data_IF_927603685779
#
_entry.id   IF_927603685779
#
_cell.length_a   1.000
_cell.length_b   1.000
_cell.length_c   1.000
_cell.angle_alpha   90.00
_cell.angle_beta   90.00
_cell.angle_gamma   90.00
#
_symmetry.space_group_name_H-M   'P 1'
#
loop_
_entity.id
_entity.type
_entity.pdbx_description
1 polymer ?
#
# COMPACT_ATOMS: atom_id res chain seq x y z
N UNK A 1 -9.21 1.80 7.66
CA UNK A 1 -8.10 0.95 7.35
C UNK A 1 -8.73 -0.88 6.55
N UNK A 2 -8.26 -0.81 5.37
CA UNK A 2 -8.56 -2.06 4.96
C UNK A 2 -7.62 -3.26 5.22
N UNK A 3 -7.61 -4.32 6.20
CA UNK A 3 -6.57 -5.13 6.23
C UNK A 3 -6.23 -5.37 5.11
N UNK A 4 -4.65 -5.65 4.97
CA UNK A 4 -3.75 -6.42 4.11
C UNK A 4 -2.83 -7.18 3.59
N UNK A 5 -3.77 -8.44 3.27
CA UNK A 5 -3.20 -9.64 3.12
C UNK A 5 -2.14 -9.75 1.73
N UNK A 6 -0.88 -10.36 2.43
CA UNK A 6 0.12 -10.93 1.75
C UNK A 6 -0.72 -11.99 0.48
N UNK A 7 0.37 -12.15 -0.83
CA UNK A 7 -0.22 -13.39 -1.18
C UNK A 7 0.23 -14.56 -0.40
N UNK A 8 -0.98 -15.69 -0.70
CA UNK A 8 -0.01 -17.09 -0.37
C UNK A 8 1.10 -17.22 -0.77
N UNK A 9 1.91 -18.12 0.16
CA UNK A 9 3.05 -18.22 -0.35
C UNK A 9 2.84 -19.53 -1.70
N UNK A 10 3.77 -20.31 -2.21
CA UNK A 10 3.63 -21.14 -3.33
C UNK A 10 3.26 -22.54 -2.73
N UNK A 11 4.14 -23.00 -1.55
CA UNK A 11 3.35 -23.74 -0.41
C UNK A 11 1.64 -24.11 -0.69
N UNK A 12 1.40 -23.26 -0.25
CA UNK A 12 0.07 -22.79 0.54
C UNK A 12 -1.05 -23.14 -0.12
N UNK A 13 -0.84 -22.33 -1.49
CA UNK A 13 -1.58 -22.88 -2.81
C UNK A 13 -1.40 -23.94 -3.31
N UNK A 14 -1.09 -24.94 -2.97
CA UNK A 14 -1.08 -26.48 -3.13
C UNK A 14 -2.35 -27.17 -2.77
N UNK A 15 -2.84 -26.97 -1.64
CA UNK A 15 -3.62 -26.91 -1.02
C UNK A 15 -4.61 -25.63 -0.29
N UNK A 16 -5.43 -24.86 -0.81
CA UNK A 16 -5.81 -23.08 -0.40
C UNK A 16 -6.47 -23.68 0.51
N UNK A 17 -7.23 -24.74 1.06
CA UNK A 17 -8.30 -25.18 2.05
C UNK A 17 -7.48 -25.40 3.63
N UNK A 18 -6.50 -25.61 3.46
CA UNK A 18 -5.81 -26.12 4.80
C UNK A 18 -5.06 -24.75 6.05
N UNK A 19 -5.04 -24.36 6.63
CA UNK A 19 -4.81 -23.61 7.59
C UNK A 19 -3.21 -23.29 7.21
N UNK A 20 -2.85 -21.61 6.49
CA UNK A 20 -1.56 -21.20 6.40
C UNK A 20 -0.96 -20.43 7.70
N UNK A 21 0.10 -19.88 7.64
CA UNK A 21 0.96 -18.69 8.64
C UNK A 21 0.40 -17.69 7.97
N UNK A 22 -0.40 -17.27 9.04
CA UNK A 22 -0.28 -15.79 8.57
C UNK A 22 0.07 -14.65 9.86
N UNK A 23 0.96 -13.66 9.81
CA UNK A 23 2.00 -13.22 10.31
C UNK A 23 1.29 -11.87 11.02
N UNK A 24 0.12 -10.93 10.99
CA UNK A 24 -0.46 -10.49 11.36
C UNK A 24 -2.18 -10.14 11.09
N UNK A 25 -2.71 -10.73 12.21
CA UNK A 25 -4.47 -10.58 11.99
C UNK A 25 -4.92 -9.47 12.19
N UNK A 26 -6.09 -9.64 11.46
CA UNK A 26 -7.58 -8.61 11.54
C UNK A 26 -7.68 -7.72 12.85
N UNK A 27 -7.32 -8.50 13.74
CA UNK A 27 -7.89 -7.79 14.80
C UNK A 27 -9.42 -8.53 15.52
N UNK A 28 -10.39 -7.90 15.23
CA UNK A 28 -11.73 -8.27 16.03
C UNK A 28 -12.17 -10.11 15.90
N UNK A 29 -11.36 -10.50 15.31
CA UNK A 29 -12.18 -11.99 14.70
C UNK A 29 -11.18 -13.07 15.10
N UNK A 30 -10.62 -13.72 15.94
CA UNK A 30 -9.84 -14.84 16.58
C UNK A 30 -10.15 -15.63 17.24
N UNK A 31 -9.78 -17.21 17.31
CA UNK A 31 -9.61 -18.10 18.44
C UNK A 31 -8.25 -18.21 19.10
N UNK A 32 -8.37 -18.12 20.38
CA UNK A 32 -6.97 -18.32 20.80
C UNK A 32 -6.79 -19.14 22.24
N UNK A 33 -6.52 -20.27 23.25
CA UNK A 33 -6.63 -20.55 24.15
C UNK A 33 -6.79 -19.66 25.40
N UNK A 34 -7.52 -19.56 26.44
CA UNK A 34 -7.30 -18.83 27.15
C UNK A 34 -6.30 -18.48 28.22
N UNK A 35 -6.15 -20.16 28.61
CA UNK A 35 -4.60 -20.35 29.35
C UNK A 35 -3.23 -19.33 28.41
N UNK A 36 -3.34 -19.29 27.47
CA UNK A 36 -2.12 -19.15 26.50
C UNK A 36 -2.37 -17.40 26.72
N UNK A 37 -3.72 -16.89 25.71
CA UNK A 37 -3.39 -15.69 25.99
C UNK A 37 -3.27 -14.86 27.64
N UNK A 38 -3.47 -15.40 28.27
CA UNK A 38 -3.13 -15.07 29.96
C UNK A 38 -1.85 -15.14 29.82
N UNK A 39 -0.80 -16.62 29.81
CA UNK A 39 0.30 -16.49 29.39
C UNK A 39 1.27 -15.22 28.82
N UNK A 40 0.72 -15.00 27.21
CA UNK A 40 0.93 -14.09 26.93
C UNK A 40 0.58 -12.91 27.43
N UNK A 41 -0.13 -12.52 28.72
CA UNK A 41 0.09 -11.09 29.44
C UNK A 41 -0.81 -10.31 28.73
N UNK A 42 -1.85 -10.82 28.13
CA UNK A 42 -2.93 -10.60 27.14
C UNK A 42 -2.85 -9.22 26.13
N UNK A 43 -3.45 -8.31 26.24
CA UNK A 43 -3.37 -6.89 25.79
C UNK A 43 -2.30 -6.19 26.34
N UNK A 44 -1.54 -5.14 25.95
CA UNK A 44 -1.25 -3.90 26.80
C UNK A 44 -2.70 -3.36 27.12
N UNK A 45 -2.89 -2.97 28.54
CA UNK A 45 -3.57 -2.35 29.12
C UNK A 45 -3.75 -1.09 28.88
N UNK A 46 -2.82 -0.56 28.46
CA UNK A 46 -2.77 1.14 28.49
C UNK A 46 -2.61 1.55 26.60
N UNK A 47 -3.42 0.00 25.86
CA UNK A 47 -3.66 0.83 24.35
C UNK A 47 -5.27 1.76 24.76
N UNK A 48 -5.65 1.89 24.00
CA UNK A 48 -6.86 3.09 23.86
C UNK A 48 -7.79 2.73 23.14
N UNK A 49 -8.51 2.96 23.58
CA UNK A 49 -10.24 2.54 22.40
C UNK A 49 -9.83 1.45 21.41
N UNK A 50 -9.22 2.15 20.35
CA UNK A 50 -8.74 1.62 18.93
C UNK A 50 -7.53 1.58 18.52
N UNK A 51 -7.11 0.72 17.71
CA UNK A 51 -5.65 0.50 16.99
C UNK A 51 -4.45 -0.42 17.77
N UNK A 52 -3.37 -0.81 16.81
CA UNK A 52 -2.29 -1.33 17.15
C UNK A 52 -2.80 -2.74 17.58
N UNK A 53 -3.08 -3.29 18.92
CA UNK A 53 -3.64 -4.55 19.71
C UNK A 53 -3.50 -5.73 18.52
N UNK A 54 -3.97 -5.68 17.22
CA UNK A 54 -3.70 -6.53 16.38
C UNK A 54 -2.49 -6.94 16.13
N UNK A 55 -1.72 -5.78 16.21
CA UNK A 55 -0.13 -5.79 15.39
C UNK A 55 0.78 -6.44 17.45
N UNK A 56 0.37 -6.14 18.27
CA UNK A 56 1.12 -6.77 19.64
C UNK A 56 0.28 -7.96 20.05
N UNK A 57 -0.91 -8.53 20.10
CA UNK A 57 -1.05 -9.58 19.45
C UNK A 57 -0.04 -10.78 19.02
N UNK A 58 -0.59 -10.45 17.70
CA UNK A 58 0.37 -10.92 16.43
C UNK A 58 1.79 -11.13 16.57
N UNK A 59 2.65 -9.97 17.35
CA UNK A 59 4.05 -10.30 17.68
C UNK A 59 4.44 -10.85 18.86
N UNK A 60 3.24 -10.96 19.74
CA UNK A 60 3.57 -11.92 21.15
C UNK A 60 3.31 -13.21 20.35
N UNK A 61 2.32 -13.57 20.12
CA UNK A 61 2.22 -15.36 19.62
C UNK A 61 3.65 -14.98 18.71
N UNK A 62 4.08 -14.68 17.55
CA UNK A 62 4.69 -15.53 16.88
C UNK A 62 6.01 -15.47 17.99
N UNK A 63 6.93 -14.19 18.45
CA UNK A 63 8.02 -14.25 18.98
C UNK A 63 7.96 -14.66 20.22
N UNK A 64 7.06 -15.32 20.89
CA UNK A 64 7.09 -15.46 22.31
C UNK A 64 6.66 -17.04 21.76
N UNK A 65 7.01 -17.90 20.66
CA UNK A 65 6.56 -19.09 21.11
C UNK A 65 5.58 -20.26 20.49
N UNK A 66 4.08 -19.21 19.66
CA UNK A 66 3.30 -19.78 20.00
C UNK A 66 2.89 -19.62 17.87
N UNK A 67 1.97 -19.92 17.26
CA UNK A 67 1.52 -20.09 15.85
C UNK A 67 0.58 -19.31 15.68
N UNK A 68 0.13 -18.26 14.37
CA UNK A 68 -0.87 -18.03 13.96
C UNK A 68 -1.06 -18.61 12.20
N UNK A 69 -2.46 -18.44 12.35
CA UNK A 69 -2.85 -19.10 10.99
C UNK A 69 -4.66 -18.58 10.90
N UNK A 70 -3.96 -18.35 9.41
CA UNK A 70 -5.52 -17.90 8.95
C UNK A 70 -5.84 -19.76 7.97
N UNK A 71 -7.65 -19.94 8.83
CA UNK A 71 -8.12 -21.35 8.44
C UNK A 71 -9.38 -21.03 7.48
N UNK A 72 -9.43 -21.04 6.00
CA UNK A 72 -10.12 -21.11 5.27
C UNK A 72 -10.72 -21.55 5.40
N UNK A 73 -11.47 -23.23 6.16
CA UNK A 73 -12.86 -23.61 6.56
C UNK A 73 -13.50 -22.75 7.27
N UNK A 74 -13.17 -21.58 7.90
CA UNK A 74 -13.56 -20.64 9.22
C UNK A 74 -14.02 -19.65 8.92
N UNK A 75 -15.25 -19.57 8.13
CA UNK A 75 -15.37 -18.24 7.75
C UNK A 75 -16.32 -17.55 8.29
N UNK A 76 -16.21 -16.19 8.72
CA UNK A 76 -16.93 -15.08 9.16
C UNK A 76 -17.26 -13.97 9.06
N UNK A 77 -18.85 -13.61 8.08
CA UNK A 77 -18.94 -12.18 8.30
C UNK A 77 -18.53 -11.11 8.64
N UNK A 78 -18.03 -10.13 8.26
CA UNK A 78 -17.94 -8.60 8.97
C UNK A 78 -18.31 -7.54 8.53
N UNK A 79 -19.52 -7.03 9.25
CA UNK A 79 -19.80 -5.53 8.18
C UNK A 79 -18.60 -4.54 8.48
N UNK A 80 -18.00 -4.05 7.79
CA UNK A 80 -17.36 -2.70 7.53
C UNK A 80 -18.07 -1.71 7.23
N UNK A 81 -18.02 -0.64 8.87
CA UNK A 81 -18.28 1.00 8.55
C UNK A 81 -18.08 1.67 7.56
N UNK A 82 -18.93 2.44 6.43
CA UNK A 82 -18.34 3.48 5.62
C UNK A 82 -17.58 4.46 6.62
N UNK A 83 -18.12 4.42 7.87
CA UNK A 83 -17.68 6.05 8.79
C UNK A 83 -17.72 4.94 10.08
N UNK A 84 -16.83 6.03 11.21
CA UNK A 84 -16.86 6.00 12.54
C UNK A 84 -17.71 6.80 12.24
N UNK A 85 -19.23 6.11 13.38
CA UNK A 85 -20.63 7.18 13.72
C UNK A 85 -20.05 7.75 15.36
N UNK A 86 -19.00 7.11 15.79
CA UNK A 86 -18.49 8.08 17.17
C UNK A 86 -17.36 8.92 17.25
N UNK A 87 -17.44 10.13 17.47
CA UNK A 87 -16.45 11.24 17.71
C UNK A 87 -16.02 10.89 18.43
N UNK A 88 -14.17 11.33 18.21
CA UNK A 88 -12.76 11.34 18.72
C UNK A 88 -13.05 11.83 20.44
N UNK A 89 -13.10 10.35 20.76
CA UNK A 89 -13.35 10.06 22.41
C UNK A 89 -12.00 11.13 23.12
N UNK A 90 -11.17 11.25 22.35
CA UNK A 90 -10.10 11.83 22.95
C UNK A 90 -8.96 13.45 22.19
N UNK A 91 -8.69 14.42 22.90
CA UNK A 91 -8.24 14.96 22.32
C UNK A 91 -6.60 14.96 21.39
N UNK A 92 -6.45 14.18 21.65
CA UNK A 92 -5.07 13.80 20.92
C UNK A 92 -5.05 12.42 20.25
N UNK A 93 -4.15 12.03 19.39
CA UNK A 93 -4.04 10.76 18.14
C UNK A 93 -3.59 9.80 19.53
N UNK A 94 -4.42 9.13 19.57
CA UNK A 94 -4.37 7.76 20.79
C UNK A 94 -4.38 6.85 19.87
N UNK A 95 -4.56 6.62 18.49
CA UNK A 95 -4.20 5.24 17.40
C UNK A 95 -2.52 5.45 17.47
N UNK A 96 -2.19 7.39 17.16
CA UNK A 96 -0.17 6.84 16.62
C UNK A 96 0.39 6.37 18.34
N UNK A 97 -0.19 6.89 19.51
CA UNK A 97 -0.06 6.52 20.47
C UNK A 97 0.42 4.89 20.71
N UNK A 98 -1.20 4.20 20.77
CA UNK A 98 -0.67 2.78 20.35
C UNK A 98 0.23 2.16 19.59
N UNK A 99 0.19 2.77 18.38
CA UNK A 99 1.15 1.89 17.46
C UNK A 99 2.35 2.45 18.06
N UNK A 100 3.07 3.90 18.27
CA UNK A 100 4.55 4.03 19.38
C UNK A 100 4.90 3.08 20.15
N UNK A 101 3.45 2.74 21.41
CA UNK A 101 3.75 1.53 21.99
C UNK A 101 3.95 0.46 21.77
N UNK A 102 3.67 0.12 20.81
CA UNK A 102 3.80 -1.49 20.33
C UNK A 102 4.86 -1.56 19.72
N UNK A 103 5.26 -0.25 18.56
CA UNK A 103 6.91 -0.19 18.21
C UNK A 103 7.92 -0.35 18.70
N UNK A 104 7.56 0.59 20.15
CA UNK A 104 8.96 0.76 20.76
C UNK A 104 9.09 -0.61 22.05
N UNK A 105 8.35 -1.51 22.21
CA UNK A 105 8.38 -2.61 22.78
C UNK A 105 8.45 -3.95 22.20
N UNK A 106 7.90 -4.01 20.72
CA UNK A 106 7.75 -5.54 19.88
C UNK A 106 9.01 -5.15 18.66
N UNK A 107 9.17 -3.62 18.38
CA UNK A 107 9.72 -3.87 16.91
C UNK A 107 10.96 -3.53 16.62
N UNK A 108 11.74 -3.84 17.92
CA UNK A 108 13.15 -3.38 18.04
C UNK A 108 13.87 -1.90 17.20
N UNK A 109 14.61 -2.36 16.22
CA UNK A 109 15.24 -1.55 15.17
C UNK A 109 14.28 -1.18 14.09
N UNK A 110 13.28 -1.86 13.94
CA UNK A 110 12.44 -1.41 12.38
C UNK A 110 11.41 -0.04 12.96
N UNK A 111 11.34 0.40 14.41
CA UNK A 111 10.26 1.25 14.83
C UNK A 111 10.85 2.49 13.83
N UNK A 112 12.26 2.72 14.14
CA UNK A 112 12.53 4.16 13.14
C UNK A 112 11.39 4.14 12.01
N UNK A 113 11.52 2.90 11.11
CA UNK A 113 10.46 2.84 9.45
C UNK A 113 8.85 3.31 9.49
N UNK A 114 8.51 3.03 11.34
CA UNK A 114 7.26 3.65 10.88
C UNK A 114 7.67 4.88 11.64
N UNK A 115 8.37 5.63 12.69
CA UNK A 115 8.55 7.18 12.55
C UNK A 115 8.97 7.91 11.65
N UNK A 116 9.97 7.17 10.51
CA UNK A 116 10.25 7.89 9.50
C UNK A 116 9.33 8.01 8.18
N UNK A 117 7.97 7.54 8.31
CA UNK A 117 6.61 7.76 7.31
C UNK A 117 5.85 8.90 7.99
N UNK A 118 6.16 9.32 9.23
CA UNK A 118 5.37 10.58 9.71
C UNK A 118 6.00 10.68 11.58
N UNK A 119 7.17 11.59 10.77
CA UNK A 119 7.81 12.20 12.43
C UNK A 119 7.24 12.74 13.07
N UNK A 120 6.05 13.77 12.78
CA UNK A 120 5.29 14.72 13.70
C UNK A 120 4.08 14.35 14.46
N UNK A 121 3.75 12.61 13.52
CA UNK A 121 2.90 12.56 14.29
C UNK A 121 2.97 11.12 15.40
N UNK A 122 4.36 10.51 14.98
CA UNK A 122 5.02 9.95 16.23
C UNK A 122 6.15 10.69 16.95
N UNK A 123 6.23 11.72 17.04
CA UNK A 123 6.54 12.77 18.05
C UNK A 123 5.87 12.58 19.53
N UNK A 124 4.52 11.95 19.06
CA UNK A 124 3.94 11.61 20.51
C UNK A 124 4.63 11.12 21.49
N UNK A 125 4.50 11.15 22.64
CA UNK A 125 4.64 10.34 23.86
C UNK A 125 4.01 8.57 23.83
N UNK A 126 4.53 7.48 24.08
CA UNK A 126 4.48 6.42 24.36
C UNK A 126 3.52 6.25 25.66
N UNK A 127 3.79 6.96 26.78
CA UNK A 127 3.44 6.42 28.15
C UNK A 127 4.68 5.31 28.95
N UNK A 128 4.37 4.77 30.08
CA UNK A 128 5.27 4.47 30.59
C UNK A 128 5.32 2.26 29.97
N UNK A 129 6.41 1.90 29.19
CA UNK A 129 6.57 0.74 28.59
C UNK A 129 7.00 -0.64 29.44
N UNK A 130 7.26 -0.33 30.73
CA UNK A 130 7.79 -0.91 32.00
C UNK A 130 7.29 -2.34 31.25
N UNK A 131 6.13 -2.37 32.65
CA UNK A 131 5.38 -3.72 32.10
C UNK A 131 5.53 -4.55 30.86
N UNK A 132 5.24 -3.89 29.80
CA UNK A 132 5.26 -4.58 28.43
C UNK A 132 6.54 -5.21 28.05
N UNK A 133 8.09 -4.71 28.43
CA UNK A 133 8.84 -4.35 28.12
C UNK A 133 10.10 -5.66 29.48
N UNK A 134 8.97 -5.71 30.82
CA UNK A 134 9.83 -6.73 31.31
C UNK A 134 8.54 -7.78 30.90
N UNK A 135 7.26 -7.82 30.62
CA UNK A 135 6.71 -9.40 29.76
C UNK A 135 7.75 -9.64 28.92
N UNK A 136 8.06 -9.14 27.67
CA UNK A 136 8.55 -9.38 26.55
C UNK A 136 10.06 -10.30 27.17
N UNK A 137 10.70 -9.74 28.26
CA UNK A 137 11.87 -10.51 28.84
C UNK A 137 11.31 -11.68 28.98
N UNK A 138 10.71 -11.68 30.13
CA UNK A 138 10.46 -13.00 31.00
C UNK A 138 10.27 -14.12 29.98
N UNK A 139 9.24 -13.17 28.86
CA UNK A 139 8.91 -14.84 28.03
C UNK A 139 9.80 -15.31 26.85
N UNK A 140 11.24 -14.56 27.00
CA UNK A 140 12.13 -14.77 26.01
C UNK A 140 11.58 -14.78 24.57
N UNK A 141 11.49 -13.88 24.46
CA UNK A 141 10.84 -13.42 23.17
C UNK A 141 11.91 -13.47 22.42
N UNK A 142 11.65 -13.70 20.98
CA UNK A 142 12.45 -13.41 19.73
C UNK A 142 12.61 -11.82 19.54
N UNK A 143 13.64 -11.71 18.91
CA UNK A 143 14.08 -10.30 18.38
C UNK A 143 13.20 -10.17 16.95
N UNK A 144 12.76 -8.76 16.71
CA UNK A 144 11.51 -8.52 15.70
C UNK A 144 12.33 -8.53 14.40
N UNK A 145 13.42 -8.86 14.37
CA UNK A 145 14.59 -9.38 12.56
C UNK A 145 14.07 -11.22 12.87
N UNK A 146 13.74 -11.08 13.61
CA UNK A 146 13.70 -12.83 13.49
C UNK A 146 12.19 -12.89 12.64
N UNK A 147 11.40 -12.48 13.35
CA UNK A 147 9.90 -12.25 12.97
C UNK A 147 9.98 -11.43 10.99
N UNK A 148 10.50 -10.75 10.97
CA UNK A 148 10.94 -10.11 9.30
C UNK A 148 11.74 -11.05 8.44
N UNK A 149 12.23 -12.35 9.24
CA UNK A 149 12.81 -13.06 8.51
C UNK A 149 12.15 -14.70 8.28
N UNK A 150 12.05 -14.75 9.21
CA UNK A 150 11.29 -16.29 9.43
C UNK A 150 9.93 -16.06 8.87
N UNK A 151 9.39 -15.23 10.09
CA UNK A 151 7.64 -15.46 9.80
C UNK A 151 7.15 -14.56 8.77
N UNK A 152 7.70 -13.29 8.09
CA UNK A 152 7.33 -12.34 7.06
C UNK A 152 8.34 -12.42 6.24
N UNK A 153 9.08 -13.19 5.68
CA UNK A 153 10.31 -12.62 4.61
C UNK A 153 10.14 -11.85 3.54
N UNK A 154 8.67 -12.27 2.78
CA UNK A 154 7.82 -11.85 1.52
C UNK A 154 7.26 -10.53 1.77
N UNK A 155 7.45 -9.66 3.31
CA UNK A 155 6.94 -8.47 3.45
C UNK A 155 7.71 -6.99 3.00
N UNK A 156 8.82 -7.35 2.44
CA UNK A 156 9.64 -6.53 2.11
C UNK A 156 9.43 -6.24 0.28
N UNK A 157 9.55 -6.99 0.02
CA UNK A 157 8.69 -7.24 -1.51
C UNK A 157 7.89 -6.31 -2.13
N UNK A 158 6.36 -6.34 -0.87
CA UNK A 158 5.77 -5.97 -0.89
C UNK A 158 5.37 -4.38 -0.55
N UNK A 159 6.23 -4.39 0.73
CA UNK A 159 6.08 -3.44 1.38
C UNK A 159 7.38 -2.87 2.21
N UNK A 160 8.78 -2.37 1.11
CA UNK A 160 9.91 -2.01 0.97
C UNK A 160 9.91 -0.86 2.45
N UNK A 161 10.88 -1.38 3.58
CA UNK A 161 10.53 -0.05 4.78
C UNK A 161 11.20 1.30 3.94
N UNK A 162 11.99 1.13 3.17
CA UNK A 162 12.03 2.39 2.18
C UNK A 162 11.88 1.91 1.14
N UNK A 163 10.96 2.75 0.72
CA UNK A 163 10.38 2.83 -0.81
C UNK A 163 11.25 3.53 -1.89
N UNK A 164 11.93 2.37 -3.04
CA UNK A 164 12.64 2.89 -4.33
C UNK A 164 12.22 4.53 -4.66
N UNK A 165 13.29 5.35 -5.61
CA UNK A 165 12.28 6.32 -6.16
C UNK A 165 11.66 5.74 -7.64
N UNK A 166 10.56 6.81 -7.82
CA UNK A 166 9.51 6.80 -8.76
C UNK A 166 10.78 6.43 -10.01
N UNK A 167 10.20 6.04 -11.01
CA UNK A 167 10.19 5.88 -12.19
C UNK A 167 10.49 7.41 -13.10
N UNK A 168 9.49 8.09 -13.25
CA UNK A 168 8.98 9.75 -13.53
C UNK A 168 8.03 10.08 -12.82
N UNK A 169 8.05 11.56 -12.67
CA UNK A 169 7.19 12.35 -12.31
C UNK A 169 7.21 13.92 -12.96
N UNK A 170 5.40 13.83 -13.21
CA UNK A 170 5.58 15.25 -13.79
C UNK A 170 4.12 14.95 -14.87
N UNK A 171 3.78 16.28 -16.12
CA UNK A 171 2.84 15.74 -16.96
C UNK A 171 3.44 14.99 -17.93
N UNK A 172 2.34 14.17 -18.59
CA UNK A 172 2.12 13.13 -19.73
C UNK A 172 1.79 14.01 -21.07
N UNK A 173 2.63 14.25 -21.22
CA UNK A 173 2.60 14.87 -22.95
C UNK A 173 2.31 14.26 -24.01
N UNK A 174 1.44 14.04 -24.69
CA UNK A 174 1.03 13.19 -26.31
C UNK A 174 1.84 13.90 -26.90
N UNK A 175 2.79 12.69 -27.58
CA UNK A 175 3.88 13.32 -28.55
C UNK A 175 3.05 13.92 -30.08
N UNK A 176 2.38 12.71 -30.76
CA UNK A 176 1.60 13.09 -31.67
C UNK A 176 1.32 14.93 -31.77
N UNK A 177 0.54 15.30 -30.41
CA UNK A 177 -0.63 15.97 -30.45
C UNK A 177 0.59 16.81 -28.87
N UNK A 178 1.71 17.86 -29.04
CA UNK A 178 2.20 18.09 -28.55
C UNK A 178 1.63 19.21 -27.90
N UNK A 179 0.99 19.99 -27.85
CA UNK A 179 0.01 20.81 -27.00
C UNK A 179 -0.84 20.42 -25.92
N UNK A 180 -1.24 19.13 -26.31
CA UNK A 180 -1.94 18.39 -25.15
C UNK A 180 -1.03 17.28 -24.20
N UNK A 181 -1.80 17.14 -22.92
CA UNK A 181 -1.17 16.77 -21.74
C UNK A 181 -2.26 15.64 -21.25
N UNK A 182 -1.91 14.44 -20.73
CA UNK A 182 -3.15 14.13 -19.55
C UNK A 182 -3.57 14.46 -18.43
N UNK A 183 -4.79 14.66 -18.64
CA UNK A 183 -5.59 15.43 -16.91
C UNK A 183 -6.23 14.43 -16.37
N UNK A 184 -6.44 14.76 -15.53
CA UNK A 184 -7.27 14.33 -14.48
C UNK A 184 -9.07 14.96 -14.36
N UNK A 185 -9.90 14.24 -14.55
CA UNK A 185 -11.41 14.59 -15.12
C UNK A 185 -12.44 13.92 -13.95
N UNK A 186 -11.92 15.02 -12.76
CA UNK A 186 -13.19 15.32 -11.71
C UNK A 186 -14.47 14.64 -11.58
N UNK A 187 -15.38 14.88 -12.98
CA UNK A 187 -16.57 14.77 -13.27
C UNK A 187 -16.89 12.89 -13.25
N UNK A 188 -15.54 12.25 -13.82
CA UNK A 188 -16.07 10.85 -14.54
C UNK A 188 -14.49 10.01 -14.11
N UNK A 189 -14.13 10.03 -13.56
CA UNK A 189 -13.40 9.33 -12.64
C UNK A 189 -12.23 8.92 -13.58
N UNK A 190 -11.73 9.54 -14.87
CA UNK A 190 -11.32 8.99 -15.55
C UNK A 190 -10.11 10.23 -16.18
N UNK A 191 -9.22 9.77 -16.86
CA UNK A 191 -8.71 10.45 -17.75
C UNK A 191 -8.86 10.64 -19.06
N UNK A 192 -8.42 12.67 -19.22
CA UNK A 192 -8.79 13.05 -20.56
C UNK A 192 -7.37 13.76 -21.31
N UNK A 193 -7.44 14.68 -22.41
CA UNK A 193 -6.59 15.20 -22.84
C UNK A 193 -6.66 16.67 -22.60
N UNK A 194 -5.96 17.36 -22.11
CA UNK A 194 -6.13 19.09 -22.12
C UNK A 194 -5.01 19.29 -22.64
N UNK A 195 -5.50 21.11 -22.41
CA UNK A 195 -3.80 22.22 -22.85
C UNK A 195 -2.74 21.40 -21.56
N UNK A 196 -1.23 21.32 -22.46
CA UNK A 196 -0.30 21.06 -20.86
C UNK A 196 0.16 22.56 -20.36
N UNK A 197 -0.19 22.34 -19.13
CA UNK A 197 0.69 23.04 -18.03
C UNK A 197 2.15 23.53 -18.42
N UNK A 198 2.33 24.80 -18.89
CA UNK A 198 3.57 25.86 -18.68
C UNK A 198 4.89 24.75 -18.38
N UNK A 199 4.76 24.53 -17.48
CA UNK A 199 6.07 23.48 -16.53
C UNK A 199 5.19 22.40 -16.14
N UNK A 200 6.13 21.43 -17.22
CA UNK A 200 5.66 20.01 -17.32
C UNK A 200 6.33 18.84 -16.15
N UNK A 201 7.77 19.60 -16.11
CA UNK A 201 8.75 19.08 -14.85
C UNK A 201 7.98 18.82 -13.08
N UNK A 202 7.32 20.12 -12.78
CA UNK A 202 6.58 20.37 -11.79
C UNK A 202 5.30 21.02 -12.47
N UNK A 203 4.26 20.18 -12.77
CA UNK A 203 2.97 20.96 -12.57
C UNK A 203 1.76 21.90 -11.62
N UNK A 204 1.99 23.21 -11.60
CA UNK A 204 1.14 23.89 -10.51
C UNK A 204 -0.44 23.35 -10.50
N UNK A 205 -0.66 22.23 -11.60
CA UNK A 205 -1.99 21.98 -11.84
C UNK A 205 -1.89 20.16 -10.91
N UNK A 206 -2.14 20.33 -10.06
CA UNK A 206 -2.26 18.51 -9.32
C UNK A 206 -2.89 17.54 -10.40
N UNK A 207 -3.78 18.12 -11.83
CA UNK A 207 -5.18 17.69 -12.32
C UNK A 207 -4.47 16.49 -13.67
N UNK A 208 -2.68 17.64 -13.83
CA UNK A 208 -2.11 17.29 -14.77
C UNK A 208 -0.97 16.75 -14.37
N UNK A 209 -0.62 16.43 -12.98
CA UNK A 209 0.36 15.95 -12.20
C UNK A 209 0.52 14.00 -11.96
N UNK A 210 1.35 13.67 -12.93
CA UNK A 210 1.12 12.13 -12.52
C UNK A 210 2.89 11.88 -12.04
N UNK A 211 2.57 10.68 -11.40
CA UNK A 211 3.97 9.50 -11.02
C UNK A 211 3.90 8.32 -11.55
N UNK A 212 4.48 7.77 -12.17
CA UNK A 212 5.00 6.57 -12.84
C UNK A 212 5.97 5.74 -11.91
N UNK A 213 5.21 5.07 -10.80
CA UNK A 213 5.56 4.59 -9.31
C UNK A 213 6.32 3.52 -9.66
N UNK A 214 7.31 3.10 -8.37
CA UNK A 214 8.46 2.06 -8.59
C UNK A 214 7.40 0.81 -8.58
N UNK A 215 6.42 0.51 -8.22
CA UNK A 215 5.43 -0.27 -8.10
C UNK A 215 4.77 -0.59 -9.71
N UNK A 216 5.23 -0.16 -10.56
CA UNK A 216 4.60 0.27 -11.79
C UNK A 216 3.73 0.46 -12.37
N UNK A 217 2.57 1.40 -11.61
CA UNK A 217 1.68 2.05 -11.76
C UNK A 217 1.33 3.34 -12.00
N UNK A 218 0.79 4.07 -12.75
CA UNK A 218 0.47 5.33 -12.74
C UNK A 218 -0.62 6.35 -11.68
N UNK A 219 -0.05 6.85 -10.89
CA UNK A 219 -0.49 7.23 -9.49
C UNK A 219 -0.79 9.11 -10.06
N UNK A 220 -2.19 9.21 -9.91
CA UNK A 220 -2.63 11.00 -10.78
C UNK A 220 -2.31 11.23 -9.06
N UNK A 221 -1.99 12.88 -8.81
CA UNK A 221 -1.63 13.42 -7.71
C UNK A 221 -2.65 14.17 -7.15
N UNK A 222 -3.58 14.44 -8.13
CA UNK A 222 -4.89 15.10 -7.60
C UNK A 222 -5.70 14.44 -6.74
N UNK A 223 -6.64 13.24 -7.22
CA UNK A 223 -7.47 12.52 -6.50
C UNK A 223 -6.29 11.16 -5.78
N UNK A 224 -5.17 10.92 -5.55
CA UNK A 224 -4.44 9.90 -5.54
C UNK A 224 -4.82 8.46 -5.88
N UNK A 225 -5.40 8.41 -6.54
CA UNK A 225 -6.19 7.04 -7.48
C UNK A 225 -4.86 7.02 -8.57
N UNK A 226 -4.69 5.69 -9.13
CA UNK A 226 -4.06 4.76 -9.85
C UNK A 226 -5.12 5.20 -11.44
N UNK A 227 -4.04 5.00 -12.31
CA UNK A 227 -5.11 4.72 -13.66
C UNK A 227 -5.08 3.51 -13.71
N UNK A 228 -6.46 2.83 -13.98
CA UNK A 228 -6.57 2.11 -14.41
C UNK A 228 -7.24 1.32 -16.11
N UNK A 229 -6.99 0.65 -16.46
CA UNK A 229 -7.34 -0.33 -17.89
C UNK A 229 -8.01 -1.41 -17.65
N UNK A 230 -9.37 -0.98 -16.81
CA UNK A 230 -10.32 -2.42 -16.51
C UNK A 230 -10.84 -2.76 -18.04
N UNK A 231 -11.57 -1.99 -18.78
CA UNK A 231 -12.13 -2.33 -20.30
C UNK A 231 -10.84 -2.69 -21.04
N UNK A 232 -10.73 -3.82 -21.62
CA UNK A 232 -9.86 -3.32 -23.03
C UNK A 232 -10.24 -4.05 -24.44
N UNK A 233 -11.34 -3.06 -24.52
CA UNK A 233 -12.15 -2.48 -25.31
C UNK A 233 -11.28 -1.81 -26.49
N UNK A 234 -10.85 -1.83 -28.03
CA UNK A 234 -10.52 -0.67 -28.65
C UNK A 234 -11.41 0.71 -28.54
N UNK A 235 -10.29 1.65 -28.04
CA UNK A 235 -10.65 2.70 -27.44
C UNK A 235 -11.52 2.92 -26.26
N UNK A 236 -11.69 1.89 -25.40
CA UNK A 236 -11.52 1.82 -24.14
C UNK A 236 -11.08 3.24 -23.50
N UNK A 237 -11.53 3.92 -22.58
CA UNK A 237 -11.51 5.35 -21.85
C UNK A 237 -10.83 4.53 -20.77
N UNK A 238 -9.55 5.30 -20.12
CA UNK A 238 -8.78 4.76 -18.79
C UNK A 238 -9.93 5.48 -17.72
N UNK A 239 -9.54 4.92 -16.80
CA UNK A 239 -10.33 5.08 -15.32
C UNK A 239 -9.21 5.44 -14.57
N UNK A 240 -9.82 6.28 -13.70
CA UNK A 240 -8.96 6.61 -12.38
C UNK A 240 -10.09 5.33 -11.27
N UNK A 241 -8.82 4.81 -10.30
CA UNK A 241 -9.38 3.77 -9.45
C UNK A 241 -8.51 3.87 -8.16
N UNK A 242 -9.33 3.14 -7.18
CA UNK A 242 -8.50 3.08 -6.21
C UNK A 242 -6.86 2.27 -6.24
N UNK A 243 -5.76 2.82 -5.74
CA UNK A 243 -4.50 2.07 -6.25
C UNK A 243 -4.44 0.71 -5.13
N UNK A 244 -4.38 -0.16 -6.03
CA UNK A 244 -4.44 -1.74 -5.14
C UNK A 244 -3.12 -2.22 -5.06
N UNK A 245 -1.92 -2.03 -5.73
CA UNK A 245 -1.04 -2.37 -5.25
C UNK A 245 -0.16 -3.97 -6.13
N UNK A 246 -0.97 -4.75 -6.98
CA UNK A 246 -1.16 -5.81 -7.41
C UNK A 246 -0.98 -5.80 -8.87
N UNK A 247 -0.54 -4.81 -9.56
CA UNK A 247 0.48 -5.13 -10.91
C UNK A 247 -0.73 -5.83 -11.96
N UNK A 248 -2.37 -5.75 -11.73
CA UNK A 248 -3.58 -5.87 -12.83
C UNK A 248 -3.71 -5.32 -13.68
N UNK A 249 -4.44 -4.60 -14.21
CA UNK A 249 -5.21 -3.57 -14.41
C UNK A 249 -4.32 -2.10 -14.42
N UNK A 250 -4.04 -2.36 -13.35
CA UNK A 250 -3.51 -0.52 -12.90
C UNK A 250 -1.52 -0.93 -13.43
N UNK A 251 -1.35 -2.03 -13.82
CA UNK A 251 0.11 -2.38 -14.03
C UNK A 251 0.62 -1.34 -15.65
N UNK A 252 1.87 -0.96 -15.30
CA UNK A 252 2.13 0.06 -17.15
C UNK A 252 3.67 -0.58 -16.87
N UNK A 253 4.30 -0.40 -18.22
CA UNK A 253 5.37 -0.74 -19.02
C UNK A 253 6.02 0.70 -19.94
N UNK A 254 6.89 0.80 -19.44
CA UNK A 254 7.90 2.28 -20.64
C UNK A 254 9.39 1.21 -21.14
N UNK A 255 9.05 1.08 -22.17
CA UNK A 255 10.49 0.60 -23.04
C UNK A 255 11.20 2.07 -23.65
N UNK A 256 12.53 2.04 -23.35
CA UNK A 256 13.70 3.57 -22.99
C UNK A 256 14.44 3.16 -24.75
N UNK A 257 13.79 2.51 -25.23
CA UNK A 257 15.35 2.42 -26.44
C UNK A 257 14.77 2.20 -27.70
N UNK A 258 13.12 2.17 -28.02
CA UNK A 258 12.90 3.01 -29.23
C UNK A 258 11.77 4.49 -29.33
N UNK A 259 12.42 5.17 -29.74
CA UNK A 259 11.67 6.08 -29.89
C UNK A 259 10.41 6.41 -30.37
N UNK A 260 9.64 5.25 -31.14
CA UNK A 260 8.36 4.40 -31.05
C UNK A 260 8.37 2.74 -30.20
N UNK A 261 7.90 3.12 -29.42
CA UNK A 261 7.94 1.65 -28.80
C UNK A 261 6.16 1.83 -27.46
N UNK A 262 5.92 1.06 -27.87
CA UNK A 262 4.16 0.69 -27.66
C UNK A 262 4.14 0.52 -25.61
N UNK A 263 2.94 0.84 -25.38
CA UNK A 263 2.47 0.21 -24.04
C UNK A 263 1.86 -0.73 -24.01
N UNK A 264 2.43 -1.93 -23.91
CA UNK A 264 1.73 -3.40 -23.47
C UNK A 264 1.12 -3.79 -22.38
N UNK A 265 -0.34 -3.31 -22.15
CA UNK A 265 -1.26 -4.00 -21.29
C UNK A 265 -0.43 -5.28 -21.61
N UNK A 266 -0.04 -6.34 -20.68
CA UNK A 266 0.58 -7.94 -20.86
C UNK A 266 0.00 -8.96 -21.70
N UNK A 267 -1.71 -8.42 -21.68
CA UNK A 267 -2.21 -8.86 -22.91
C UNK A 267 -2.63 -8.76 -24.13
N UNK A 268 -2.51 -7.23 -24.85
CA UNK A 268 -3.29 -6.74 -26.16
C UNK A 268 -2.71 -5.64 -26.48
N UNK A 269 -2.94 -6.03 -27.94
CA UNK A 269 -1.69 -5.18 -29.07
C UNK A 269 -2.40 -4.11 -29.43
N UNK A 270 -2.32 -2.82 -28.98
CA UNK A 270 -2.55 -1.53 -29.67
C UNK A 270 -2.05 -0.55 -29.20
N UNK A 271 -1.74 0.29 -30.34
CA UNK A 271 -0.04 1.74 -29.85
C UNK A 271 -0.62 3.16 -29.97
N UNK A 272 -0.47 4.14 -29.57
CA UNK A 272 -0.53 5.41 -29.50
C UNK A 272 0.67 6.31 -28.09
N UNK A 273 1.53 7.14 -28.88
CA UNK A 273 2.64 7.28 -27.78
C UNK A 273 2.15 8.48 -26.85
N UNK A 274 2.69 8.51 -25.65
CA UNK A 274 2.91 9.96 -24.86
C UNK A 274 3.98 9.89 -23.97
N UNK A 275 4.39 10.89 -23.55
CA UNK A 275 6.18 11.45 -22.67
C UNK A 275 5.51 12.12 -21.29
N UNK A 276 6.04 11.12 -20.00
CA UNK A 276 5.64 11.84 -18.89
C UNK A 276 7.25 12.29 -18.72
N UNK A 277 7.74 13.66 -18.52
CA UNK A 277 8.49 14.32 -18.25
C UNK A 277 8.86 14.54 -17.07
N UNK A 278 10.35 13.97 -16.87
CA UNK A 278 10.67 13.67 -15.29
C UNK A 278 11.33 15.00 -15.12
N UNK A 279 11.72 14.86 -13.54
CA UNK A 279 12.82 15.82 -13.13
C UNK A 279 14.19 15.80 -12.85
N UNK A 280 14.10 14.40 -13.48
CA UNK A 280 15.84 14.21 -13.19
C UNK A 280 16.25 13.68 -14.82
N UNK A 281 17.44 14.55 -15.44
CA UNK A 281 17.79 14.64 -16.83
C UNK A 281 17.55 13.42 -17.97
N UNK A 282 17.19 12.63 -17.59
CA UNK A 282 16.83 11.38 -18.58
C UNK A 282 14.89 11.81 -18.53
N UNK A 283 15.09 12.18 -19.92
CA UNK A 283 13.35 12.43 -20.52
C UNK A 283 12.55 10.76 -20.33
N UNK A 284 11.81 10.44 -19.85
CA UNK A 284 11.00 9.30 -19.90
C UNK A 284 9.48 9.44 -20.43
N UNK A 285 10.23 8.28 -22.02
CA UNK A 285 8.50 8.42 -22.86
C UNK A 285 7.58 7.92 -21.94
N UNK A 286 6.19 7.82 -22.27
CA UNK A 286 5.02 7.13 -21.26
C UNK A 286 3.89 7.16 -22.22
N UNK A 287 4.25 6.04 -23.41
CA UNK A 287 3.30 5.34 -23.55
C UNK A 287 1.52 5.34 -23.66
N UNK A 288 1.12 6.00 -23.25
CA UNK A 288 -0.42 5.87 -23.03
C UNK A 288 -1.26 5.69 -24.46
N UNK A 289 -1.91 4.32 -24.22
CA UNK A 289 -2.53 3.79 -25.38
C UNK A 289 -3.90 4.44 -24.93
N UNK A 290 -4.59 5.77 -25.70
CA UNK A 290 -6.26 6.01 -25.38
C UNK A 290 -6.25 6.26 -27.13
N UNK A 291 -6.93 5.32 -27.97
CA UNK A 291 -7.20 5.36 -29.10
C UNK A 291 -8.71 6.04 -29.28
N UNK A 292 -8.78 7.35 -29.58
CA UNK A 292 -9.87 8.46 -30.79
C UNK A 292 -9.11 8.42 -31.87
N UNK A 293 -9.86 7.93 -32.69
CA UNK A 293 -9.95 8.13 -34.22
C UNK A 293 -11.12 8.21 -34.62
N UNK A 294 -12.60 8.26 -34.37
CA UNK A 294 -13.25 9.02 -35.44
C UNK A 294 -13.07 9.86 -36.53
N UNK A 295 -12.09 8.94 -38.00
CA UNK A 295 -12.26 9.65 -39.15
C UNK A 295 -13.84 9.28 -39.24
N UNK A 296 -14.22 10.70 -39.52
CA UNK A 296 -15.62 10.34 -40.95
C UNK A 296 -15.19 11.67 -41.55
#
# INVERSE_FOLDING_TARGET
>A
MLYKRLPLRPEDKKDPTQPFPSPVMAGGLFAISARFFWELGGYDDMLEIWGAEQYELSFKIWMCGGRMVDAPCSRVGHIYRSYSPFPSAKTYDFVAKNHKRVAEVWMDEYKQYVYAKNPIRYAIDAGDLSKMKQLRRKLHCKPFRWFMQEVVPDLVDHYPPVEPDDFASGAIQNVAFMNLCVEESNSLNSVNLALCVKNKTMPERTEQHFRFTWRRDIKAMGSSNCVDASNHSVGAELQLFQCHNLQGNQLFQYDVVRTLCTLLALKQKQFASLILIPNKKKTIFIMITIFALTLL
#
